data_IF_252287784627
#
_entry.id   IF_252287784627
#
_cell.length_a   1.000
_cell.length_b   1.000
_cell.length_c   1.000
_cell.angle_alpha   90.00
_cell.angle_beta   90.00
_cell.angle_gamma   90.00
#
_symmetry.space_group_name_H-M   'P 1'
#
loop_
_entity.id
_entity.type
_entity.pdbx_description
1 polymer ?
#
# COMPACT_ATOMS: atom_id res chain seq x y z
N UNK A 1 6.76 -14.29 5.15
CA UNK A 1 8.09 -14.48 5.62
C UNK A 1 8.08 -13.69 6.25
N UNK A 2 8.33 -12.44 6.10
CA UNK A 2 8.06 -11.22 7.33
C UNK A 2 7.90 -10.72 8.23
N UNK A 3 6.44 -11.35 8.49
CA UNK A 3 5.86 -11.18 9.81
C UNK A 3 5.92 -12.38 10.24
N UNK A 4 6.46 -13.55 9.84
CA UNK A 4 6.86 -14.96 10.62
C UNK A 4 8.14 -14.66 11.18
N UNK A 5 8.80 -14.06 10.35
CA UNK A 5 9.92 -13.14 10.97
C UNK A 5 10.05 -12.71 11.76
N UNK A 6 9.46 -11.84 12.08
CA UNK A 6 8.83 -10.81 13.00
C UNK A 6 8.43 -11.71 14.71
N UNK A 7 7.58 -12.68 14.18
CA UNK A 7 6.92 -12.93 15.35
C UNK A 7 7.94 -14.59 16.13
N UNK A 8 9.21 -14.69 15.25
CA UNK A 8 10.00 -15.57 15.86
C UNK A 8 10.75 -14.35 16.30
N UNK A 9 11.66 -13.80 16.11
CA UNK A 9 12.09 -12.41 16.72
C UNK A 9 11.57 -12.43 17.67
N UNK A 10 10.18 -12.26 18.20
CA UNK A 10 9.49 -11.89 19.41
C UNK A 10 9.22 -12.50 20.61
N UNK A 11 8.94 -13.68 19.87
CA UNK A 11 9.03 -15.40 20.25
C UNK A 11 10.49 -15.51 21.54
N UNK A 12 11.44 -15.39 20.53
CA UNK A 12 12.51 -15.55 20.95
C UNK A 12 13.04 -14.52 22.00
N UNK A 13 12.84 -13.19 21.68
CA UNK A 13 13.15 -12.22 23.02
C UNK A 13 12.22 -12.29 24.04
N UNK A 14 10.81 -12.36 23.96
CA UNK A 14 10.25 -12.78 25.37
C UNK A 14 10.72 -14.35 25.96
N UNK A 15 10.81 -15.37 25.44
CA UNK A 15 11.42 -16.59 25.76
C UNK A 15 12.67 -16.02 26.89
N UNK A 16 13.91 -15.21 25.97
CA UNK A 16 15.14 -15.00 26.77
C UNK A 16 14.54 -14.20 27.91
N UNK A 17 13.84 -13.36 27.77
CA UNK A 17 13.18 -12.34 29.20
C UNK A 17 12.40 -13.08 30.36
N UNK A 18 12.50 -14.49 29.63
CA UNK A 18 11.04 -15.19 30.66
C UNK A 18 9.67 -14.65 30.99
N UNK A 19 9.24 -13.81 30.12
CA UNK A 19 8.30 -13.60 30.10
C UNK A 19 6.99 -14.26 29.18
N UNK A 20 5.90 -14.60 30.02
CA UNK A 20 5.25 -15.66 29.29
C UNK A 20 4.17 -14.58 28.57
N UNK A 21 3.97 -15.04 27.52
CA UNK A 21 3.24 -14.27 26.37
C UNK A 21 1.99 -14.68 25.57
N UNK A 22 1.92 -16.29 26.13
CA UNK A 22 0.42 -16.61 25.93
C UNK A 22 0.25 -17.60 27.19
N UNK A 23 -1.50 -17.69 26.75
CA UNK A 23 -1.66 -18.87 28.27
C UNK A 23 -2.72 -19.91 27.61
N UNK A 24 -2.58 -20.96 27.67
CA UNK A 24 -3.05 -22.46 26.79
C UNK A 24 -3.83 -22.77 28.03
N UNK A 25 -5.37 -23.39 27.54
CA UNK A 25 -6.77 -23.47 28.05
C UNK A 25 -7.04 -25.15 27.24
N UNK A 26 -6.88 -26.19 28.13
CA UNK A 26 -7.36 -27.67 27.42
C UNK A 26 -9.12 -27.70 26.91
N UNK A 27 -9.69 -27.36 25.81
CA UNK A 27 -11.02 -27.41 25.77
C UNK A 27 -11.89 -28.83 25.12
N UNK A 28 -12.40 -29.18 26.34
CA UNK A 28 -13.20 -30.39 26.35
C UNK A 28 -14.13 -30.53 24.91
N UNK A 29 -14.31 -31.37 24.18
CA UNK A 29 -15.25 -30.91 22.59
C UNK A 29 -16.54 -32.10 22.81
N UNK A 30 -16.75 -33.22 23.74
CA UNK A 30 -17.94 -33.94 24.01
C UNK A 30 -17.18 -35.22 24.17
N UNK A 31 -18.02 -36.36 24.33
CA UNK A 31 -17.79 -37.52 23.98
C UNK A 31 -17.25 -37.91 22.75
N UNK A 32 -16.12 -38.84 22.76
CA UNK A 32 -15.70 -39.11 21.37
C UNK A 32 -14.76 -38.40 21.03
N UNK A 33 -14.61 -36.72 21.48
CA UNK A 33 -13.29 -36.29 21.33
C UNK A 33 -12.47 -35.64 21.51
N UNK A 34 -10.88 -35.52 20.86
CA UNK A 34 -10.21 -35.14 22.14
C UNK A 34 -9.93 -33.90 21.92
N UNK A 35 -9.61 -34.05 23.14
CA UNK A 35 -9.76 -32.45 23.81
C UNK A 35 -8.28 -31.36 22.83
N UNK A 36 -8.45 -30.14 22.89
CA UNK A 36 -8.19 -29.52 21.89
C UNK A 36 -7.35 -28.59 23.38
N UNK A 37 -5.98 -27.67 22.40
CA UNK A 37 -5.78 -26.76 23.21
C UNK A 37 -6.02 -25.30 22.68
N UNK A 38 -6.55 -24.73 23.68
CA UNK A 38 -6.95 -23.13 22.99
C UNK A 38 -5.83 -21.85 23.51
N UNK A 39 -5.12 -21.60 22.98
CA UNK A 39 -3.89 -20.52 23.43
C UNK A 39 -4.34 -19.24 22.89
N UNK A 40 -4.59 -18.02 23.89
CA UNK A 40 -4.55 -16.58 23.76
C UNK A 40 -3.51 -16.08 24.52
N UNK A 41 -3.09 -14.76 23.23
CA UNK A 41 -1.94 -14.07 23.59
C UNK A 41 -1.01 -14.16 22.82
N UNK A 42 -0.19 -12.58 22.20
CA UNK A 42 0.66 -12.42 21.66
C UNK A 42 1.51 -13.81 20.95
N UNK A 43 2.08 -14.50 22.29
CA UNK A 43 2.36 -15.95 22.02
C UNK A 43 1.77 -16.65 21.23
N UNK A 44 0.93 -16.64 20.20
CA UNK A 44 -0.17 -17.38 19.49
C UNK A 44 -0.12 -16.93 18.13
N UNK A 45 0.67 -17.39 17.44
CA UNK A 45 0.46 -16.39 15.75
C UNK A 45 -0.65 -15.79 15.29
N UNK A 46 -1.97 -16.52 15.50
CA UNK A 46 -3.19 -15.81 14.71
C UNK A 46 -3.37 -14.80 15.94
N UNK A 47 -3.37 -14.64 17.43
CA UNK A 47 -3.55 -13.61 17.71
C UNK A 47 -2.17 -12.10 17.28
N UNK A 48 -0.70 -12.88 17.22
CA UNK A 48 0.15 -11.57 16.92
C UNK A 48 -0.42 -11.06 15.68
N UNK A 49 -0.19 -11.75 14.13
CA UNK A 49 -0.92 -11.81 13.41
C UNK A 49 -2.16 -10.45 13.23
N UNK A 50 -3.38 -10.93 13.54
CA UNK A 50 -4.48 -10.01 14.07
C UNK A 50 -4.28 -8.31 14.73
N UNK A 51 -3.29 -8.22 15.90
CA UNK A 51 -2.90 -7.58 16.66
C UNK A 51 -2.30 -6.39 15.81
N UNK A 52 -0.98 -6.98 15.23
CA UNK A 52 -0.60 -5.90 13.84
C UNK A 52 -1.45 -5.41 12.98
N UNK A 53 -2.44 -6.54 12.57
CA UNK A 53 -3.75 -6.01 11.56
C UNK A 53 -4.04 -4.60 12.39
N UNK A 54 -4.74 -5.05 13.17
CA UNK A 54 -5.59 -3.64 14.49
C UNK A 54 -4.62 -2.32 14.19
N UNK A 55 -3.24 -2.58 15.14
CA UNK A 55 -2.15 -1.69 15.15
C UNK A 55 -1.89 -0.78 13.88
N UNK A 56 -2.15 -1.27 13.08
CA UNK A 56 -1.75 -0.84 11.13
C UNK A 56 -3.00 -0.10 11.27
N UNK A 57 -4.44 -0.63 11.39
CA UNK A 57 -6.04 0.04 11.14
C UNK A 57 -6.07 1.29 11.56
N UNK A 58 -5.65 1.37 12.87
CA UNK A 58 -5.55 2.52 14.07
C UNK A 58 -4.71 3.57 13.47
N UNK A 59 -3.81 3.17 13.13
CA UNK A 59 -2.36 4.44 12.54
C UNK A 59 -2.99 4.48 11.33
N UNK A 60 -3.60 3.37 10.37
CA UNK A 60 -4.30 4.24 8.95
C UNK A 60 -5.37 5.37 9.03
N UNK A 61 -5.96 5.53 10.58
CA UNK A 61 -7.07 6.75 10.91
C UNK A 61 -5.96 8.21 11.44
N UNK A 62 -4.95 7.90 11.85
CA UNK A 62 -3.61 8.84 12.17
C UNK A 62 -3.45 9.77 10.18
N UNK A 63 -3.50 8.49 9.54
CA UNK A 63 -2.69 8.83 8.10
C UNK A 63 -4.09 9.93 7.28
N UNK A 64 -5.26 9.20 7.55
CA UNK A 64 -6.57 9.42 7.09
C UNK A 64 -6.97 11.16 7.54
N UNK A 65 -6.34 11.34 8.95
CA UNK A 65 -7.05 12.55 9.48
C UNK A 65 -6.00 13.69 8.52
N UNK A 66 -4.76 12.78 8.74
CA UNK A 66 -3.63 14.03 8.08
C UNK A 66 -3.83 14.15 6.54
N UNK A 67 -4.07 13.23 5.91
CA UNK A 67 -4.20 13.37 4.89
C UNK A 67 -5.77 14.66 4.24
N UNK A 68 -6.41 14.15 5.12
CA UNK A 68 -7.93 14.77 4.84
C UNK A 68 -7.87 16.63 5.26
N UNK A 69 -6.86 16.96 6.31
CA UNK A 69 -6.13 18.49 6.49
C UNK A 69 -5.13 18.90 5.61
N UNK A 70 -4.51 17.98 5.20
CA UNK A 70 -3.28 18.34 3.92
C UNK A 70 -4.23 18.55 2.63
N UNK A 71 -5.04 18.12 2.06
CA UNK A 71 -5.74 18.30 1.06
C UNK A 71 -6.78 19.76 0.46
N UNK A 72 -7.61 19.92 1.97
CA UNK A 72 -8.20 20.40 2.50
C UNK A 72 -8.09 21.85 2.89
N UNK A 73 -6.31 21.62 3.46
CA UNK A 73 -5.60 22.92 4.13
C UNK A 73 -6.57 23.26 5.35
N UNK A 74 -7.66 22.68 6.26
CA UNK A 74 -8.41 22.43 7.35
C UNK A 74 -8.04 21.35 8.07
N UNK A 75 -8.34 21.94 9.48
CA UNK A 75 -8.44 20.60 10.33
C UNK A 75 -9.89 19.96 10.60
N UNK A 76 -10.96 21.03 10.06
CA UNK A 76 -12.20 20.28 9.77
C UNK A 76 -12.31 19.33 8.49
N UNK A 77 -11.18 19.47 7.50
CA UNK A 77 -11.38 18.56 6.93
C UNK A 77 -11.04 17.25 7.12
N UNK A 78 -9.94 17.26 7.75
CA UNK A 78 -9.26 16.21 8.53
C UNK A 78 -10.05 15.18 9.17
N UNK A 79 -10.85 16.36 9.91
CA UNK A 79 -11.77 15.22 11.10
C UNK A 79 -12.98 14.74 10.00
N UNK A 80 -13.51 15.72 8.79
CA UNK A 80 -14.96 15.37 8.13
C UNK A 80 -14.71 13.58 7.29
N UNK A 81 -13.11 13.90 6.65
CA UNK A 81 -12.73 12.28 6.68
C UNK A 81 -12.64 11.64 7.11
N UNK A 82 -12.43 11.04 8.73
CA UNK A 82 -12.55 10.37 9.48
C UNK A 82 -14.00 10.21 10.22
N UNK A 83 -14.55 10.95 9.99
CA UNK A 83 -15.59 10.86 10.48
C UNK A 83 -17.09 10.27 9.22
N UNK A 84 -16.49 10.15 7.78
CA UNK A 84 -16.80 9.45 6.81
C UNK A 84 -16.44 7.84 6.78
N UNK A 85 -15.42 7.56 7.00
CA UNK A 85 -14.71 6.85 7.54
C UNK A 85 -15.10 5.84 8.29
N UNK A 86 -15.97 6.25 9.52
CA UNK A 86 -16.39 5.48 10.44
C UNK A 86 -17.41 5.41 10.32
N UNK A 87 -18.60 6.33 9.43
CA UNK A 87 -19.88 6.51 9.34
C UNK A 87 -19.70 5.05 7.80
N UNK A 88 -19.36 4.73 7.25
CA UNK A 88 -19.39 4.19 6.40
C UNK A 88 -17.98 2.73 6.13
N UNK A 89 -17.88 2.42 7.64
CA UNK A 89 -16.54 1.72 8.31
C UNK A 89 -16.97 0.74 7.08
N UNK A 90 -17.94 -0.36 7.56
CA UNK A 90 -19.08 -2.00 6.94
C UNK A 90 -18.13 -1.52 5.59
N UNK A 91 -18.90 -0.43 4.48
CA UNK A 91 -18.20 -0.34 3.17
C UNK A 91 -16.32 -0.42 2.95
N UNK A 92 -15.86 0.52 3.87
CA UNK A 92 -14.64 1.18 3.45
C UNK A 92 -13.12 0.17 3.93
N UNK A 93 -14.16 -1.04 4.39
CA UNK A 93 -12.82 -1.75 4.92
C UNK A 93 -13.70 -3.37 5.72
N UNK A 94 -13.06 -3.98 5.54
CA UNK A 94 -13.58 -5.52 5.59
C UNK A 94 -13.08 -5.91 6.94
N UNK A 95 -11.98 -5.29 7.65
CA UNK A 95 -11.19 -5.55 8.91
C UNK A 95 -11.99 -6.19 9.98
N UNK A 96 -13.17 -5.62 10.70
CA UNK A 96 -13.42 -6.11 11.17
C UNK A 96 -14.64 -7.60 11.39
N UNK A 97 -15.13 -7.31 10.09
CA UNK A 97 -15.47 -8.90 10.08
C UNK A 97 -14.91 -10.46 9.48
N UNK A 98 -13.38 -10.14 8.46
CA UNK A 98 -12.66 -10.74 8.52
C UNK A 98 -10.98 -10.02 8.25
N UNK A 99 -10.92 -10.05 9.57
CA UNK A 99 -8.96 -9.32 10.12
C UNK A 99 -8.16 -9.99 9.46
N UNK A 100 -8.12 -11.08 8.99
CA UNK A 100 -6.86 -11.71 8.70
C UNK A 100 -6.56 -11.84 7.16
N UNK A 101 -7.41 -11.10 6.90
CA UNK A 101 -7.32 -10.50 4.81
C UNK A 101 -5.93 -9.80 4.78
N UNK A 102 -5.35 -10.46 3.76
CA UNK A 102 -4.14 -9.72 2.98
C UNK A 102 -4.30 -8.11 2.54
N UNK A 103 -5.41 -7.75 2.13
CA UNK A 103 -5.72 -6.63 2.40
C UNK A 103 -5.99 -5.52 3.41
N UNK A 104 -5.87 -5.88 4.55
CA UNK A 104 -5.83 -5.43 5.80
C UNK A 104 -4.59 -5.04 6.08
N UNK A 105 -3.67 -5.13 5.70
CA UNK A 105 -2.36 -4.91 6.00
C UNK A 105 -1.87 -3.83 4.79
N UNK A 106 -1.99 -4.29 3.86
CA UNK A 106 -1.94 -2.65 2.32
C UNK A 106 -2.87 -2.21 2.63
N UNK A 107 -4.15 -1.88 2.73
CA UNK A 107 -4.52 -0.43 3.24
C UNK A 107 -4.05 0.60 3.37
N UNK A 108 -3.50 0.45 5.10
CA UNK A 108 -2.97 1.75 5.95
C UNK A 108 -1.25 2.09 4.54
N UNK A 109 -0.66 1.23 4.09
CA UNK A 109 0.53 1.60 2.93
C UNK A 109 -0.15 2.74 2.03
N UNK A 110 -1.33 2.35 1.57
CA UNK A 110 -2.15 2.61 0.40
C UNK A 110 -2.66 4.33 0.62
N UNK A 111 -3.05 4.24 1.80
CA UNK A 111 -3.25 6.32 1.85
C UNK A 111 -2.37 6.95 2.48
N UNK A 112 -1.19 6.05 3.01
CA UNK A 112 0.28 7.03 3.15
C UNK A 112 0.70 6.91 1.92
N UNK A 113 0.81 6.31 0.77
CA UNK A 113 0.74 6.77 -0.59
C UNK A 113 0.09 7.19 -1.24
N UNK A 114 -0.67 7.35 -0.86
CA UNK A 114 -1.57 8.69 -1.62
C UNK A 114 -1.54 10.03 -1.17
N UNK A 115 -1.14 10.33 0.47
CA UNK A 115 -0.88 10.88 0.88
C UNK A 115 0.50 12.07 0.35
N UNK A 116 1.62 10.71 0.45
CA UNK A 116 2.65 11.08 -0.30
C UNK A 116 2.91 11.53 -1.74
N UNK A 117 1.91 10.94 -2.85
CA UNK A 117 1.91 11.47 -4.04
C UNK A 117 0.85 12.51 -4.15
N UNK A 118 -0.19 13.07 -3.48
CA UNK A 118 -0.45 14.32 -3.45
C UNK A 118 0.69 15.14 -2.88
N UNK A 119 1.25 15.09 -1.62
CA UNK A 119 2.53 15.98 -1.88
C UNK A 119 3.15 16.19 -2.20
N UNK A 120 3.74 14.92 -3.11
CA UNK A 120 4.62 15.23 -4.81
C UNK A 120 4.07 16.05 -5.66
N UNK A 121 2.85 15.85 -6.10
CA UNK A 121 2.07 16.69 -7.14
C UNK A 121 1.59 18.02 -6.77
N UNK A 122 1.60 18.19 -5.69
CA UNK A 122 1.76 19.67 -5.04
C UNK A 122 3.51 20.77 -5.08
N UNK A 123 4.07 19.50 -4.88
CA UNK A 123 5.59 20.36 -4.92
C UNK A 123 6.24 20.64 -6.10
N UNK A 124 6.41 21.78 -6.55
CA UNK A 124 7.35 22.03 -7.53
C UNK A 124 8.61 21.02 -7.66
N UNK A 125 9.72 20.97 -7.16
CA UNK A 125 10.37 20.53 -7.21
C UNK A 125 10.26 19.18 -5.81
N UNK A 126 9.85 18.30 -5.63
CA UNK A 126 10.00 16.72 -5.14
C UNK A 126 11.44 16.39 -4.81
N UNK A 127 11.68 16.81 -3.63
CA UNK A 127 13.12 16.14 -2.80
C UNK A 127 13.05 14.69 -2.96
N UNK A 128 14.10 14.20 -2.95
CA UNK A 128 15.27 12.41 -3.10
C UNK A 128 14.26 12.11 -2.18
N UNK A 129 14.00 12.48 -0.72
CA UNK A 129 13.65 11.62 0.16
C UNK A 129 12.22 11.00 0.09
N UNK A 130 11.02 12.29 -0.27
CA UNK A 130 9.93 12.00 -0.90
C UNK A 130 9.44 10.72 -1.96
N UNK A 131 10.40 11.08 -2.99
CA UNK A 131 9.99 9.92 -4.40
C UNK A 131 10.54 8.69 -3.41
N UNK A 132 11.61 8.53 -2.52
CA UNK A 132 12.19 7.65 -1.70
C UNK A 132 11.08 6.88 -0.72
N UNK A 133 10.39 7.22 -0.04
CA UNK A 133 9.29 7.17 0.72
C UNK A 133 8.25 6.72 -0.24
N UNK A 134 6.97 7.31 -1.08
CA UNK A 134 6.49 7.31 -2.08
C UNK A 134 7.00 5.52 -2.64
N UNK A 135 8.26 5.60 -2.88
CA UNK A 135 8.56 3.86 -3.50
C UNK A 135 8.51 2.75 -2.10
N UNK A 136 9.11 3.32 -1.06
CA UNK A 136 8.96 2.21 0.03
C UNK A 136 7.45 2.23 0.68
N UNK A 137 6.28 3.05 0.70
CA UNK A 137 5.05 3.27 0.95
C UNK A 137 4.58 1.94 -0.51
N UNK A 138 5.05 2.16 -1.13
CA UNK A 138 4.35 1.50 -2.45
C UNK A 138 4.61 0.16 -2.30
N UNK A 139 5.68 -0.30 -2.27
CA UNK A 139 6.85 -1.50 -2.01
C UNK A 139 5.31 -2.40 -1.08
N UNK A 140 5.48 -1.78 0.57
CA UNK A 140 4.56 -1.89 1.60
C UNK A 140 3.35 -2.60 0.92
N UNK A 141 3.05 -1.34 0.34
CA UNK A 141 1.33 -1.77 -0.36
C UNK A 141 1.28 -2.63 -1.34
N UNK A 142 2.35 -3.10 -2.07
CA UNK A 142 1.73 -4.22 -3.33
C UNK A 142 2.28 -5.76 -2.23
N UNK A 143 3.34 -5.59 -0.83
CA UNK A 143 3.90 -6.61 -0.40
C UNK A 143 2.97 -7.84 0.06
N UNK A 144 2.01 -6.93 0.99
CA UNK A 144 1.01 -8.07 1.18
C UNK A 144 0.23 -8.41 0.43
N UNK A 145 -0.56 -7.67 -0.46
CA UNK A 145 -1.63 -8.22 -1.45
C UNK A 145 -1.58 -8.21 -2.84
N UNK A 146 -1.58 -8.83 -3.40
CA UNK A 146 -1.10 -9.56 -5.04
C UNK A 146 -1.90 -8.55 -5.72
N UNK A 147 -2.98 -8.48 -5.60
CA UNK A 147 -3.90 -7.34 -6.48
C UNK A 147 -4.06 -6.26 -6.29
N UNK A 148 -3.22 -5.96 -5.30
CA UNK A 148 -2.62 -4.19 -5.50
C UNK A 148 -2.47 -3.14 -6.45
N UNK A 149 -1.99 -4.35 -7.60
CA UNK A 149 -1.31 -3.75 -8.71
C UNK A 149 -2.89 -2.97 -10.00
N UNK A 150 -4.30 -3.38 -9.41
CA UNK A 150 -4.90 -2.88 -10.17
C UNK A 150 -5.59 -1.77 -9.63
N UNK A 151 -5.05 -1.15 -8.01
CA UNK A 151 -5.25 0.09 -8.04
C UNK A 151 -3.84 1.17 -8.35
N UNK A 152 -2.66 0.25 -8.52
CA UNK A 152 -1.56 1.42 -8.78
C UNK A 152 -2.20 1.30 -10.19
N UNK A 153 -2.76 0.63 -10.89
CA UNK A 153 -3.05 0.71 -12.60
C UNK A 153 -3.90 2.19 -12.36
N UNK A 154 -5.24 1.94 -12.01
CA UNK A 154 -6.00 3.20 -11.48
C UNK A 154 -5.15 4.40 -11.75
N UNK A 155 -4.17 4.57 -10.75
CA UNK A 155 -3.52 5.26 -10.42
C UNK A 155 -3.12 6.24 -11.25
N UNK A 156 -1.98 5.35 -11.71
CA UNK A 156 -1.27 5.69 -13.36
C UNK A 156 -1.88 5.63 -14.29
N UNK A 157 -2.84 5.25 -14.53
CA UNK A 157 -3.84 6.31 -15.68
C UNK A 157 -4.42 7.49 -15.62
N UNK A 158 -4.52 7.56 -14.09
CA UNK A 158 -4.90 9.00 -13.76
C UNK A 158 -3.77 10.02 -13.66
N UNK A 159 -2.24 9.51 -13.51
CA UNK A 159 -1.42 10.36 -13.53
C UNK A 159 -1.18 10.69 -14.97
N UNK A 160 -1.20 9.80 -15.95
CA UNK A 160 -1.11 10.02 -17.51
C UNK A 160 -2.29 10.36 -18.24
N UNK A 161 -3.60 10.65 -17.48
CA UNK A 161 -4.58 11.86 -17.91
C UNK A 161 -4.24 12.93 -17.33
N UNK A 162 -3.67 13.35 -16.23
CA UNK A 162 -3.56 14.49 -15.90
C UNK A 162 -1.77 15.22 -16.45
N UNK A 163 -1.31 14.16 -17.05
CA UNK A 163 0.11 14.96 -17.89
C UNK A 163 -0.61 15.07 -18.89
N UNK A 164 -1.51 13.80 -20.20
CA UNK A 164 -1.95 14.29 -21.22
C UNK A 164 -2.68 16.05 -21.04
N UNK A 165 -3.43 16.22 -20.25
CA UNK A 165 -4.06 17.48 -19.92
C UNK A 165 -3.39 18.59 -19.63
N UNK A 166 -1.63 18.77 -19.46
CA UNK A 166 -0.69 19.80 -19.58
C UNK A 166 -0.68 19.65 -17.73
N UNK A 167 -0.93 19.33 -17.03
CA UNK A 167 -1.08 19.50 -15.45
C UNK A 167 -0.24 18.78 -14.44
N UNK A 168 1.00 18.25 -15.16
CA UNK A 168 1.51 17.50 -14.83
C UNK A 168 2.78 18.06 -16.15
N UNK A 169 4.25 18.07 -15.09
CA UNK A 169 5.80 18.21 -16.21
C UNK A 169 6.55 16.90 -16.56
N UNK A 170 6.81 16.83 -17.26
CA UNK A 170 7.15 15.20 -18.22
C UNK A 170 8.29 14.73 -17.18
N UNK A 171 9.40 15.90 -17.14
CA UNK A 171 10.34 15.30 -15.85
C UNK A 171 9.78 14.32 -14.51
N UNK A 172 8.07 15.13 -14.00
CA UNK A 172 8.10 14.77 -12.95
C UNK A 172 6.81 13.29 -13.02
N UNK A 173 6.72 13.41 -14.06
CA UNK A 173 6.07 12.10 -14.52
C UNK A 173 6.77 11.03 -14.89
N UNK A 174 8.05 11.39 -15.44
CA UNK A 174 9.03 10.06 -15.44
C UNK A 174 9.50 9.96 -14.27
N UNK A 175 9.65 10.79 -13.48
CA UNK A 175 10.57 10.07 -12.01
C UNK A 175 9.08 9.23 -11.48
N UNK A 176 8.02 9.69 -11.49
CA UNK A 176 7.16 8.81 -10.91
C UNK A 176 6.74 7.49 -11.14
N UNK A 177 6.74 7.64 -12.69
CA UNK A 177 6.58 5.79 -13.40
C UNK A 177 8.39 5.52 -12.69
N UNK A 178 9.42 5.82 -12.94
CA UNK A 178 10.66 5.25 -12.45
C UNK A 178 10.79 4.36 -10.95
N UNK A 179 9.61 5.27 -10.30
CA UNK A 179 9.43 5.13 -8.33
C UNK A 179 8.32 3.83 -8.75
N UNK A 180 7.53 4.06 -9.78
CA UNK A 180 6.52 2.67 -9.11
C UNK A 180 7.44 1.13 -10.27
N UNK A 181 8.14 1.67 -11.29
CA UNK A 181 9.09 0.43 -12.33
C UNK A 181 10.05 0.20 -10.72
N UNK A 182 10.75 0.63 -9.63
CA UNK A 182 11.81 0.14 -9.05
C UNK A 182 10.89 -0.46 -7.95
N UNK A 183 9.81 0.77 -7.20
CA UNK A 183 9.19 -0.63 -6.12
C UNK A 183 8.32 -1.91 -6.81
N UNK A 184 7.82 -1.93 -8.20
CA UNK A 184 7.41 -3.85 -8.81
C UNK A 184 8.52 -4.35 -8.83
N UNK A 185 9.58 -3.56 -9.67
CA UNK A 185 10.79 -5.01 -9.38
C UNK A 185 11.31 -5.06 -8.49
N UNK A 186 11.17 -4.34 -7.02
CA UNK A 186 11.55 -4.86 -5.86
C UNK A 186 10.28 -5.81 -5.28
N UNK A 187 9.14 -5.76 -5.82
CA UNK A 187 8.22 -6.51 -5.13
C UNK A 187 8.42 -7.37 -5.72
N UNK A 188 8.59 -7.50 -7.35
CA UNK A 188 9.00 -9.08 -7.96
C UNK A 188 9.75 -9.91 -6.99
N UNK A 189 10.96 -9.14 -6.86
CA UNK A 189 12.27 -10.28 -5.84
C UNK A 189 11.94 -10.47 -4.89
N UNK A 190 11.02 -9.83 -3.96
CA UNK A 190 10.44 -10.07 -2.53
C UNK A 190 9.43 -11.05 -2.59
N UNK A 191 8.40 -10.93 -3.32
CA UNK A 191 7.44 -12.57 -3.72
C UNK A 191 8.29 -13.29 -4.24
N UNK A 192 9.44 -13.14 -4.56
CA UNK A 192 10.53 -14.66 -5.11
C UNK A 192 9.67 -15.22 -6.67
N UNK A 193 9.38 -13.81 -7.74
CA UNK A 193 9.65 -14.25 -9.11
C UNK A 193 7.84 -14.32 -9.43
N UNK A 194 6.92 -13.59 -8.28
CA UNK A 194 5.74 -13.72 -8.99
C UNK A 194 5.22 -13.41 -10.29
N UNK A 195 5.12 -14.13 -11.38
CA UNK A 195 4.93 -14.17 -12.76
C UNK A 195 3.90 -13.20 -12.58
N UNK A 196 2.61 -13.14 -12.25
CA UNK A 196 1.77 -12.54 -12.02
C UNK A 196 1.64 -10.96 -12.34
N UNK A 197 2.77 -10.58 -11.31
CA UNK A 197 3.10 -8.83 -11.13
C UNK A 197 3.38 -8.22 -12.67
N UNK A 198 4.67 -9.27 -13.35
CA UNK A 198 5.27 -9.05 -14.43
C UNK A 198 4.61 -9.30 -15.78
N UNK A 199 2.99 -9.98 -15.88
CA UNK A 199 2.55 -10.37 -17.08
C UNK A 199 1.13 -8.98 -16.88
N UNK A 200 0.63 -8.20 -15.60
CA UNK A 200 -0.04 -7.63 -15.29
C UNK A 200 -0.07 -6.76 -16.28
N UNK A 201 -1.16 -5.93 -16.24
CA UNK A 201 -1.45 -4.22 -16.48
C UNK A 201 -0.88 -3.14 -16.21
N UNK A 202 -0.87 -3.44 -15.28
CA UNK A 202 -0.10 -2.28 -14.39
C UNK A 202 1.75 -2.45 -15.00
N UNK A 203 2.33 -3.67 -14.91
CA UNK A 203 3.80 -3.48 -15.85
C UNK A 203 3.78 -3.44 -17.24
N UNK A 204 2.99 -3.98 -17.97
CA UNK A 204 2.81 -3.09 -19.61
C UNK A 204 2.44 -1.44 -19.50
N UNK A 205 1.62 -1.28 -18.66
CA UNK A 205 1.41 0.10 -18.82
C UNK A 205 2.35 1.14 -18.07
N UNK A 206 2.94 0.92 -17.38
CA UNK A 206 4.53 1.41 -16.89
C UNK A 206 5.16 1.69 -17.67
N UNK A 207 5.76 0.59 -18.62
CA UNK A 207 6.69 0.71 -19.53
C UNK A 207 5.74 1.53 -20.70
N UNK A 208 4.58 1.42 -21.40
CA UNK A 208 4.23 1.66 -22.53
C UNK A 208 4.17 3.82 -22.42
N UNK A 209 3.76 4.01 -21.09
CA UNK A 209 3.58 5.29 -20.95
C UNK A 209 4.96 6.15 -20.82
N UNK A 210 5.49 5.35 -19.86
CA UNK A 210 7.03 5.44 -19.61
C UNK A 210 7.78 5.98 -21.32
N UNK A 211 7.98 4.66 -22.03
CA UNK A 211 8.06 5.03 -23.54
C UNK A 211 7.67 6.47 -24.35
N UNK A 212 6.31 6.49 -23.98
CA UNK A 212 5.53 7.70 -24.80
C UNK A 212 6.06 8.90 -24.25
N UNK A 213 6.55 8.93 -22.52
CA UNK A 213 6.64 10.19 -22.04
C UNK A 213 8.86 10.99 -22.43
N UNK A 214 9.17 9.49 -22.93
CA UNK A 214 10.45 9.70 -23.04
C UNK A 214 11.01 9.94 -24.51
N UNK A 215 9.56 9.39 -25.68
CA UNK A 215 9.60 9.71 -27.05
C UNK A 215 9.12 11.24 -27.41
N UNK A 216 8.48 11.38 -26.33
CA UNK A 216 7.81 12.76 -26.81
C UNK A 216 7.90 13.96 -27.77
N UNK A 217 9.34 14.30 -27.68
CA UNK A 217 10.08 15.24 -28.85
C UNK A 217 10.04 14.44 -30.32
N UNK A 218 10.53 13.19 -30.35
CA UNK A 218 10.20 12.67 -31.27
C UNK A 218 8.50 12.35 -32.05
N UNK A 219 7.29 12.41 -30.90
CA UNK A 219 6.15 12.37 -31.69
C UNK A 219 5.33 13.74 -31.59
N UNK A 220 6.00 14.80 -30.82
CA UNK A 220 5.94 16.18 -31.34
C UNK A 220 6.19 16.46 -32.87
N UNK A 221 7.88 16.00 -33.26
CA UNK A 221 8.06 16.13 -34.58
C UNK A 221 7.39 15.51 -35.35
N UNK A 222 6.92 14.45 -35.51
CA UNK A 222 5.81 13.65 -36.09
C UNK A 222 4.52 14.01 -36.54
N UNK A 223 3.69 14.11 -35.36
CA UNK A 223 2.46 14.89 -34.85
C UNK A 223 2.04 16.47 -35.69
N UNK A 224 3.13 16.72 -35.50
CA UNK A 224 3.87 18.48 -36.35
C UNK A 224 3.75 18.75 -37.78
N UNK A 225 3.05 17.51 -38.33
CA UNK A 225 3.19 16.84 -39.65
C UNK A 225 1.60 16.54 -40.59
N UNK A 226 0.43 16.73 -39.31
CA UNK A 226 -0.78 17.39 -39.29
C UNK A 226 -1.93 16.73 -38.38
N UNK A 227 -1.91 16.67 -37.26
CA UNK A 227 -2.78 16.26 -36.20
C UNK A 227 -3.11 16.62 -34.93
N UNK A 228 -2.15 17.12 -33.91
CA UNK A 228 -2.29 17.66 -32.58
C UNK A 228 -1.31 18.55 -33.04
N UNK A 229 -1.44 19.89 -32.18
CA UNK A 229 -1.28 20.59 -31.76
C UNK A 229 -1.87 20.40 -30.26
N UNK A 230 -0.32 20.15 -29.18
CA UNK A 230 -0.29 20.18 -27.50
C UNK A 230 -0.27 21.51 -27.36
#
# INVERSE_FOLDING_TARGET
VVLASWYRVYSTAMEFFRIPTKMCWTINRGEDLDPVESCEGMGDPAYFYVTFVFLLNGAMMSVFYIYGTYLSGSKMGGALTVLSFFFNHGESTRVMWTPPLRESFSYPFLVLQMLLLTHILRTRNPSRNSMVALGVSTVMFMLPWQFAQFVLLTQVASLFASYILGYLSPAKMQTLLLTHMVSLGVCYILMFGNSMLLTSFYASSLISIWAVVALRNQFSHVFTAGVLKW
#
